data_IF_574972391833
#
_entry.id   IF_574972391833
#
_cell.length_a   1.000
_cell.length_b   1.000
_cell.length_c   1.000
_cell.angle_alpha   90.00
_cell.angle_beta   90.00
_cell.angle_gamma   90.00
#
_symmetry.space_group_name_H-M   'P 1'
#
loop_
_entity.id
_entity.type
_entity.pdbx_description
1 polymer ?
#
# COMPACT_ATOMS: atom_id res chain seq x y z
N UNK A 1 -33.73 20.30 -13.87
CA UNK A 1 -34.65 19.12 -12.67
C UNK A 1 -33.15 18.85 -12.70
N UNK A 2 -32.64 19.60 -11.60
CA UNK A 2 -31.23 18.77 -11.21
C UNK A 2 -31.59 17.53 -10.15
N UNK A 3 -31.46 16.42 -10.34
CA UNK A 3 -31.38 15.01 -9.87
C UNK A 3 -30.19 15.10 -8.63
N UNK A 4 -30.19 15.67 -8.04
CA UNK A 4 -29.54 15.60 -6.52
C UNK A 4 -29.71 13.94 -6.12
N UNK A 5 -28.51 13.38 -6.07
CA UNK A 5 -28.02 12.33 -5.28
C UNK A 5 -28.39 12.09 -3.89
N UNK A 6 -29.11 11.18 -2.94
CA UNK A 6 -28.51 10.81 -1.64
C UNK A 6 -26.89 10.18 -1.57
N UNK A 7 -26.31 9.90 -0.31
CA UNK A 7 -25.02 9.62 0.10
C UNK A 7 -25.05 7.89 -0.57
N UNK A 8 -26.25 7.25 -0.76
CA UNK A 8 -26.31 5.55 -0.99
C UNK A 8 -26.26 5.94 -2.47
N UNK A 9 -26.80 6.83 -3.11
CA UNK A 9 -26.93 7.10 -4.77
C UNK A 9 -25.93 7.83 -5.11
N UNK A 10 -25.28 8.41 -4.61
CA UNK A 10 -23.64 9.32 -5.22
C UNK A 10 -22.77 7.72 -5.00
N UNK A 11 -22.62 7.17 -3.48
CA UNK A 11 -21.73 5.84 -3.87
C UNK A 11 -21.93 5.30 -4.51
N UNK A 12 -23.05 4.66 -4.82
CA UNK A 12 -23.51 3.57 -6.28
C UNK A 12 -22.44 4.46 -7.63
N UNK A 13 -23.25 5.79 -7.48
CA UNK A 13 -22.26 6.69 -9.19
C UNK A 13 -21.47 6.47 -9.39
N UNK A 14 -20.33 6.81 -8.05
CA UNK A 14 -19.10 7.17 -8.06
C UNK A 14 -18.43 6.51 -7.85
N UNK A 15 -18.88 4.75 -7.24
CA UNK A 15 -18.40 3.81 -6.68
C UNK A 15 -17.05 3.65 -5.85
N UNK A 16 -17.61 4.72 -4.27
CA UNK A 16 -16.77 5.28 -3.12
C UNK A 16 -17.54 4.73 -2.55
N UNK A 17 -17.41 4.18 -1.47
CA UNK A 17 -18.16 3.39 -0.19
C UNK A 17 -19.08 4.87 0.50
N UNK A 18 -20.20 4.66 1.18
CA UNK A 18 -20.46 5.60 2.02
C UNK A 18 -19.91 6.28 3.17
N UNK A 19 -18.82 5.47 3.86
CA UNK A 19 -18.05 5.55 4.54
C UNK A 19 -16.74 6.54 4.10
N UNK A 20 -16.50 6.35 3.01
CA UNK A 20 -15.54 7.14 2.55
C UNK A 20 -16.31 8.48 2.08
N UNK A 21 -17.56 8.42 1.55
CA UNK A 21 -17.89 9.53 1.50
C UNK A 21 -18.11 10.71 2.89
N UNK A 22 -18.77 9.81 3.85
CA UNK A 22 -18.42 10.36 4.86
C UNK A 22 -17.21 11.01 5.82
N UNK A 23 -16.22 9.94 5.32
CA UNK A 23 -14.96 10.52 5.79
C UNK A 23 -14.15 11.38 4.86
N UNK A 24 -14.74 11.86 3.80
CA UNK A 24 -14.40 12.92 3.14
C UNK A 24 -15.32 14.23 3.44
N UNK A 25 -16.18 14.23 3.60
CA UNK A 25 -17.38 15.09 4.37
C UNK A 25 -16.60 15.47 5.97
N UNK A 26 -16.16 14.42 6.89
CA UNK A 26 -15.45 14.85 7.69
C UNK A 26 -14.19 15.88 7.62
N UNK A 27 -13.32 15.12 6.72
CA UNK A 27 -11.95 15.93 6.44
C UNK A 27 -12.24 17.55 5.59
N UNK A 28 -13.55 18.03 5.20
CA UNK A 28 -14.09 19.10 4.26
C UNK A 28 -13.54 18.59 2.79
N UNK A 29 -12.92 17.76 2.46
CA UNK A 29 -13.06 17.36 0.70
C UNK A 29 -14.29 16.85 0.29
N UNK A 30 -15.25 16.86 0.88
CA UNK A 30 -16.67 16.58 0.03
C UNK A 30 -17.58 17.49 0.69
N UNK A 31 -18.56 18.57 0.32
CA UNK A 31 -19.78 18.86 1.40
C UNK A 31 -20.62 19.04 0.19
N UNK A 32 -21.87 18.47 1.00
CA UNK A 32 -23.23 17.75 0.28
C UNK A 32 -23.96 19.44 -0.21
N UNK A 33 -23.78 19.58 -1.56
CA UNK A 33 -24.22 20.74 -1.94
C UNK A 33 -25.99 21.05 -1.30
N UNK A 34 -26.67 20.27 -0.58
CA UNK A 34 -27.91 20.67 -0.35
C UNK A 34 -28.08 19.61 0.86
N UNK A 35 -29.42 19.57 1.46
CA UNK A 35 -30.19 18.52 2.43
C UNK A 35 -31.82 18.28 1.73
N UNK A 36 -32.47 17.54 1.49
CA UNK A 36 -33.73 17.06 1.09
C UNK A 36 -34.49 17.98 2.54
N UNK A 37 -35.98 18.25 2.18
CA UNK A 37 -36.98 18.67 2.95
C UNK A 37 -37.35 17.98 4.50
N UNK A 38 -36.83 16.12 4.10
CA UNK A 38 -36.78 15.41 5.30
C UNK A 38 -35.65 15.22 6.15
N UNK A 39 -34.40 16.28 5.92
CA UNK A 39 -33.27 16.42 6.74
C UNK A 39 -31.86 15.70 5.70
N UNK A 40 -32.34 14.69 5.06
CA UNK A 40 -31.01 13.85 4.38
C UNK A 40 -30.47 14.70 3.46
N UNK A 41 -28.71 14.38 3.18
CA UNK A 41 -27.68 14.86 2.48
C UNK A 41 -28.60 14.55 0.77
N UNK A 42 -27.91 15.76 0.03
CA UNK A 42 -28.62 15.47 -1.29
C UNK A 42 -27.08 16.53 -1.80
N UNK A 43 -26.29 15.38 -3.21
CA UNK A 43 -25.09 15.43 -3.56
C UNK A 43 -25.56 15.93 -5.15
N UNK A 44 -25.33 17.00 -5.42
CA UNK A 44 -25.55 17.24 -6.78
C UNK A 44 -24.19 17.26 -8.01
N UNK A 45 -24.11 16.82 -9.29
CA UNK A 45 -23.53 17.01 -10.70
C UNK A 45 -21.63 17.45 -10.54
N UNK A 46 -22.33 18.25 -9.14
CA UNK A 46 -20.87 19.35 -8.84
C UNK A 46 -19.89 18.65 -8.34
N UNK A 47 -20.79 17.58 -6.79
CA UNK A 47 -20.03 16.87 -5.87
C UNK A 47 -19.38 15.43 -6.79
N UNK A 48 -20.55 15.24 -7.56
CA UNK A 48 -19.87 14.00 -8.66
C UNK A 48 -18.48 14.32 -9.34
N UNK A 49 -18.65 15.58 -9.67
CA UNK A 49 -17.16 15.96 -10.36
C UNK A 49 -15.96 16.08 -9.95
N UNK A 50 -16.65 16.98 -8.18
CA UNK A 50 -15.06 16.70 -7.37
C UNK A 50 -14.62 15.38 -6.84
N UNK A 51 -15.51 14.91 -6.93
CA UNK A 51 -15.25 13.22 -6.23
C UNK A 51 -14.57 12.67 -7.61
N UNK A 52 -14.44 13.15 -8.71
CA UNK A 52 -14.04 12.43 -10.16
C UNK A 52 -12.39 13.18 -9.55
N UNK A 53 -12.56 14.43 -9.68
CA UNK A 53 -11.06 15.21 -10.03
C UNK A 53 -10.37 14.43 -8.20
N UNK A 54 -10.72 14.07 -7.50
CA UNK A 54 -10.24 13.58 -6.06
C UNK A 54 -9.71 11.64 -6.66
N UNK A 55 -10.20 11.27 -7.36
CA UNK A 55 -9.72 10.43 -7.57
C UNK A 55 -8.93 10.14 -8.78
N UNK A 56 -8.94 11.11 -9.56
CA UNK A 56 -7.61 11.77 -10.32
C UNK A 56 -6.23 11.70 -10.01
N UNK A 57 -6.73 12.26 -9.07
CA UNK A 57 -5.51 13.41 -8.18
C UNK A 57 -4.68 12.48 -7.17
N UNK A 58 -5.36 11.96 -6.76
CA UNK A 58 -4.79 10.42 -6.17
C UNK A 58 -3.91 9.48 -6.93
N UNK A 59 -4.42 9.34 -8.05
CA UNK A 59 -4.15 8.52 -8.95
C UNK A 59 -2.44 9.02 -9.12
N UNK A 60 -2.30 10.45 -8.96
CA UNK A 60 -0.98 11.07 -9.59
C UNK A 60 0.25 11.23 -8.37
N UNK A 61 -0.52 10.57 -7.52
CA UNK A 61 0.51 10.56 -6.27
C UNK A 61 0.15 11.19 -5.08
N UNK A 62 -0.93 12.55 -5.09
CA UNK A 62 -1.38 12.89 -4.74
C UNK A 62 -1.84 12.77 -2.83
N UNK A 63 -1.69 12.91 -1.94
CA UNK A 63 -2.20 12.78 -0.76
C UNK A 63 -3.64 13.55 -0.18
N UNK A 64 -4.69 13.25 0.35
CA UNK A 64 -6.17 13.44 0.37
C UNK A 64 -6.09 15.34 0.91
N UNK A 65 -4.95 15.72 1.65
CA UNK A 65 -4.62 16.77 2.26
C UNK A 65 -4.64 17.66 0.74
N UNK A 66 -3.48 17.26 0.08
CA UNK A 66 -3.13 17.88 -1.02
C UNK A 66 -3.58 18.07 -2.30
N UNK A 67 -4.74 17.45 -2.27
CA UNK A 67 -5.58 16.95 -3.29
C UNK A 67 -7.07 17.77 -2.58
N UNK A 68 -7.22 18.04 -1.35
CA UNK A 68 -7.95 18.61 -0.87
C UNK A 68 -7.58 20.40 -1.06
N UNK A 69 -6.42 20.88 -0.82
CA UNK A 69 -6.25 22.61 -0.97
C UNK A 69 -5.88 22.65 -2.77
N UNK A 70 -5.28 21.64 -3.77
CA UNK A 70 -6.01 21.97 -4.80
C UNK A 70 -6.85 22.15 -5.69
N UNK A 71 -8.46 21.29 -4.87
CA UNK A 71 -9.61 21.17 -5.83
C UNK A 71 -10.35 22.45 -4.94
N UNK A 72 -9.83 23.08 -3.81
CA UNK A 72 -10.30 24.53 -3.62
C UNK A 72 -9.46 25.82 -3.91
N UNK A 73 -8.51 25.82 -4.27
CA UNK A 73 -7.61 26.99 -5.06
C UNK A 73 -8.37 27.02 -6.98
N UNK A 74 -8.95 28.51 -7.04
CA UNK A 74 -9.26 28.37 -8.20
C UNK A 74 -8.12 28.61 -9.08
N UNK A 75 -7.26 29.30 -8.55
CA UNK A 75 -5.77 29.24 -9.44
C UNK A 75 -4.85 28.03 -9.87
N UNK A 76 -5.33 27.02 -9.36
CA UNK A 76 -4.76 25.53 -9.30
C UNK A 76 -4.77 25.19 -10.71
N UNK A 77 -3.70 25.00 -11.39
CA UNK A 77 -3.71 24.84 -12.62
C UNK A 77 -3.31 22.77 -12.23
N UNK A 78 -4.31 21.70 -13.38
CA UNK A 78 -4.15 20.11 -13.49
C UNK A 78 -3.14 20.16 -14.36
N UNK A 79 -2.34 21.26 -15.17
CA UNK A 79 -1.02 21.25 -15.98
C UNK A 79 0.01 20.77 -15.26
N UNK A 80 0.39 21.59 -13.93
CA UNK A 80 0.94 21.73 -13.57
C UNK A 80 1.00 19.63 -12.47
N UNK A 81 0.39 19.04 -11.90
CA UNK A 81 0.16 18.04 -11.64
C UNK A 81 0.66 17.39 -12.42
N UNK A 82 0.37 17.16 -13.28
CA UNK A 82 0.44 15.91 -14.78
C UNK A 82 2.00 16.56 -15.45
N UNK A 83 2.53 17.71 -15.05
CA UNK A 83 3.91 18.01 -16.00
C UNK A 83 4.97 17.68 -14.48
N UNK A 84 4.55 17.77 -13.22
CA UNK A 84 5.53 16.79 -12.44
C UNK A 84 5.01 15.49 -12.49
N UNK A 85 3.83 14.73 -12.76
CA UNK A 85 4.03 13.60 -12.96
C UNK A 85 4.62 12.78 -13.97
N UNK A 86 4.88 13.94 -15.11
CA UNK A 86 5.71 13.23 -16.32
C UNK A 86 6.96 13.32 -15.98
N UNK A 87 7.27 14.28 -15.32
CA UNK A 87 8.32 14.34 -15.07
C UNK A 87 9.02 13.49 -14.17
N UNK A 88 8.14 13.04 -13.08
CA UNK A 88 8.95 11.88 -12.56
C UNK A 88 8.39 10.60 -13.31
N UNK A 89 7.63 10.08 -13.97
CA UNK A 89 7.53 9.62 -15.19
C UNK A 89 9.41 9.38 -15.83
N UNK A 90 9.73 10.28 -16.82
CA UNK A 90 10.89 10.74 -17.19
C UNK A 90 12.35 10.55 -16.17
N UNK A 91 11.95 11.01 -15.13
CA UNK A 91 12.81 10.67 -14.23
C UNK A 91 13.01 8.97 -13.93
N UNK A 92 11.90 8.35 -14.04
CA UNK A 92 12.03 6.86 -13.60
C UNK A 92 12.49 6.06 -14.71
N UNK A 93 11.93 6.74 -16.38
CA UNK A 93 12.83 5.73 -17.12
C UNK A 93 13.99 5.63 -17.27
N UNK A 94 14.39 7.16 -17.26
CA UNK A 94 16.04 7.77 -17.18
C UNK A 94 16.83 6.95 -16.29
N UNK A 95 16.46 6.68 -14.94
CA UNK A 95 17.03 5.86 -13.84
C UNK A 95 17.34 4.54 -14.92
N UNK A 96 15.89 4.05 -15.23
CA UNK A 96 15.29 2.72 -15.67
C UNK A 96 16.81 2.54 -17.03
N UNK A 97 16.75 3.10 -17.80
CA UNK A 97 17.63 3.22 -19.05
C UNK A 97 19.00 3.04 -18.48
N UNK A 98 19.80 3.73 -17.66
CA UNK A 98 21.03 3.65 -17.02
C UNK A 98 21.33 2.65 -16.48
N UNK A 99 20.56 1.89 -15.31
CA UNK A 99 20.25 0.75 -15.10
C UNK A 99 20.40 -0.01 -15.99
N UNK A 100 19.64 -0.21 -16.86
CA UNK A 100 19.80 -1.24 -18.34
C UNK A 100 21.38 -1.30 -18.89
N UNK A 101 21.97 0.37 -18.79
CA UNK A 101 22.89 0.51 -20.24
C UNK A 101 24.36 -0.09 -19.14
N UNK A 102 23.94 0.10 -17.53
CA UNK A 102 25.35 -0.79 -17.18
C UNK A 102 25.43 -2.08 -16.80
N UNK A 103 23.80 -3.05 -16.74
CA UNK A 103 23.81 -4.00 -16.67
C UNK A 103 24.26 -4.42 -17.85
N UNK A 104 23.32 -4.14 -19.13
CA UNK A 104 24.06 -4.39 -20.54
C UNK A 104 25.68 -4.62 -20.58
N UNK A 105 26.19 -3.23 -20.22
CA UNK A 105 27.79 -3.26 -20.12
C UNK A 105 28.82 -4.20 -19.66
N UNK A 106 28.20 -4.57 -18.53
CA UNK A 106 28.69 -5.52 -17.49
C UNK A 106 28.73 -7.26 -17.55
N UNK A 107 27.30 -7.37 -18.64
CA UNK A 107 26.88 -8.53 -20.01
C UNK A 107 28.05 -8.79 -20.63
N UNK A 108 28.28 -7.42 -21.35
CA UNK A 108 29.16 -7.60 -22.81
C UNK A 108 30.99 -7.98 -22.08
N UNK A 109 31.24 -7.30 -20.94
CA UNK A 109 32.43 -7.63 -20.37
C UNK A 109 32.54 -8.55 -19.69
N UNK A 110 31.58 -9.81 -19.75
CA UNK A 110 31.86 -11.29 -19.25
C UNK A 110 31.51 -11.77 -17.90
N UNK A 111 30.72 -11.03 -17.31
CA UNK A 111 30.22 -10.99 -16.11
C UNK A 111 30.88 -11.54 -14.81
N UNK A 112 32.04 -11.38 -14.59
CA UNK A 112 33.56 -11.66 -13.24
C UNK A 112 33.23 -11.37 -12.33
N UNK A 113 32.61 -9.51 -12.50
CA UNK A 113 32.57 -8.41 -11.17
C UNK A 113 31.30 -8.24 -11.25
N UNK A 114 30.23 -9.08 -10.78
CA UNK A 114 29.13 -8.82 -9.59
C UNK A 114 29.01 -7.68 -9.27
N UNK A 115 29.78 -7.66 -8.52
CA UNK A 115 30.50 -6.83 -6.68
C UNK A 115 30.73 -5.63 -7.13
N UNK A 116 31.31 -5.52 -8.45
CA UNK A 116 31.96 -3.74 -9.08
C UNK A 116 30.47 -3.56 -9.69
N UNK A 117 29.55 -4.59 -10.32
CA UNK A 117 28.70 -3.70 -11.08
C UNK A 117 27.16 -3.32 -9.78
N UNK A 118 27.37 -4.27 -9.17
CA UNK A 118 26.36 -3.84 -7.70
C UNK A 118 26.66 -2.58 -7.23
N UNK A 119 28.07 -2.36 -7.09
CA UNK A 119 28.37 -0.70 -6.33
C UNK A 119 28.53 0.26 -7.22
N UNK A 120 28.37 -0.25 -8.56
CA UNK A 120 28.05 1.03 -8.72
C UNK A 120 26.87 1.75 -10.03
N UNK A 121 25.72 0.27 -9.77
CA UNK A 121 24.54 0.45 -9.62
C UNK A 121 23.99 1.42 -8.23
N UNK A 122 24.45 1.43 -7.37
CA UNK A 122 24.08 1.87 -5.89
C UNK A 122 24.36 3.62 -5.83
N UNK A 123 25.40 4.12 -6.80
CA UNK A 123 25.79 5.35 -6.43
C UNK A 123 24.66 6.19 -7.58
N UNK A 124 24.66 5.71 -8.90
CA UNK A 124 23.79 7.13 -9.74
C UNK A 124 21.86 7.18 -9.57
N UNK A 125 21.46 6.43 -8.86
CA UNK A 125 20.17 6.71 -8.32
C UNK A 125 19.81 7.49 -7.76
N UNK A 126 18.48 7.82 -7.29
CA UNK A 126 17.89 9.11 -6.41
C UNK A 126 18.16 8.47 -4.93
N UNK A 127 18.82 9.43 -3.70
CA UNK A 127 19.30 8.72 -2.62
C UNK A 127 18.38 7.51 -2.06
N UNK A 128 17.37 7.47 -2.37
CA UNK A 128 16.15 6.49 -1.60
C UNK A 128 15.85 5.76 -2.93
N UNK A 129 16.45 4.92 -3.36
CA UNK A 129 16.11 3.55 -4.15
C UNK A 129 15.44 2.26 -4.54
N UNK A 130 14.64 2.05 -2.99
CA UNK A 130 13.59 1.41 -2.59
C UNK A 130 13.50 1.14 -1.06
N UNK A 131 12.17 1.21 -0.90
CA UNK A 131 11.59 1.13 0.33
C UNK A 131 11.34 -0.24 1.02
N UNK A 132 12.30 -0.44 2.18
CA UNK A 132 11.89 -2.02 2.78
C UNK A 132 11.18 -2.02 3.87
N UNK A 133 10.30 -2.38 3.51
CA UNK A 133 9.43 -2.38 4.53
C UNK A 133 10.15 -3.69 6.29
N UNK A 134 10.16 -3.16 7.46
CA UNK A 134 10.30 -3.68 8.40
C UNK A 134 9.23 -3.91 9.71
N UNK A 135 9.24 -5.28 9.70
CA UNK A 135 8.56 -5.86 10.89
C UNK A 135 8.70 -6.41 12.05
N UNK A 136 8.70 -6.18 13.44
CA UNK A 136 9.30 -6.13 14.18
C UNK A 136 8.83 -7.29 15.08
N UNK A 137 9.39 -8.62 15.28
CA UNK A 137 8.91 -9.95 16.12
C UNK A 137 9.46 -10.19 17.39
N UNK A 138 8.97 -10.92 18.90
CA UNK A 138 9.09 -11.02 19.66
C UNK A 138 10.06 -12.48 19.05
N UNK A 139 9.79 -13.04 18.26
CA UNK A 139 10.84 -14.60 17.87
C UNK A 139 10.41 -14.40 16.41
N UNK A 140 11.68 -13.71 15.50
CA UNK A 140 11.88 -14.08 14.05
C UNK A 140 12.02 -15.04 13.62
N UNK A 141 12.64 -16.29 13.68
CA UNK A 141 12.25 -17.81 13.62
C UNK A 141 11.68 -18.28 13.09
N UNK A 142 10.32 -18.05 14.39
CA UNK A 142 8.85 -18.25 14.60
C UNK A 142 8.08 -17.79 13.47
N UNK A 143 8.35 -16.31 13.22
CA UNK A 143 7.30 -15.32 12.21
C UNK A 143 7.82 -15.95 11.30
N UNK A 144 9.14 -15.52 10.42
CA UNK A 144 9.00 -15.75 9.16
C UNK A 144 8.56 -17.18 8.90
N UNK A 145 8.74 -18.57 9.75
CA UNK A 145 7.67 -19.89 9.56
C UNK A 145 6.52 -19.53 9.41
N UNK A 146 5.97 -19.05 10.56
CA UNK A 146 4.56 -18.77 10.36
C UNK A 146 4.03 -17.99 9.10
N UNK A 147 4.89 -16.96 8.47
CA UNK A 147 4.26 -15.85 7.16
C UNK A 147 4.46 -17.43 6.10
N UNK A 148 5.36 -17.62 5.98
CA UNK A 148 5.53 -18.50 5.08
C UNK A 148 4.21 -19.36 4.96
N UNK A 149 4.40 -20.06 5.93
CA UNK A 149 3.25 -21.37 6.30
C UNK A 149 2.01 -21.11 6.25
N UNK A 150 1.41 -19.83 6.79
CA UNK A 150 0.23 -18.94 6.53
C UNK A 150 -0.81 -18.32 5.90
N UNK A 151 0.44 -17.38 5.29
CA UNK A 151 0.36 -16.84 4.07
C UNK A 151 0.56 -16.95 2.57
N UNK A 152 1.53 -17.76 2.78
CA UNK A 152 2.30 -18.45 1.69
C UNK A 152 3.14 -17.67 0.75
N UNK A 153 3.71 -16.64 1.72
CA UNK A 153 4.92 -15.83 1.29
C UNK A 153 6.27 -16.29 1.31
N UNK A 154 7.01 -16.14 -0.06
CA UNK A 154 8.14 -16.79 -0.02
C UNK A 154 9.23 -16.30 0.55
N UNK A 155 10.10 -17.48 1.78
CA UNK A 155 11.07 -17.35 2.66
C UNK A 155 12.13 -16.66 1.89
N UNK A 156 13.20 -15.72 3.06
CA UNK A 156 13.98 -14.72 2.39
C UNK A 156 15.18 -15.48 3.35
N UNK A 157 15.97 -15.05 3.68
CA UNK A 157 17.15 -15.65 4.57
C UNK A 157 17.23 -15.50 5.76
N UNK A 158 17.47 -16.64 6.50
CA UNK A 158 17.16 -16.38 8.15
C UNK A 158 18.93 -15.93 8.70
N UNK A 159 18.82 -15.20 9.15
CA UNK A 159 20.45 -15.23 9.89
C UNK A 159 20.24 -15.40 11.38
N UNK A 160 21.46 -15.95 11.90
CA UNK A 160 21.25 -16.78 13.15
C UNK A 160 22.50 -15.68 14.25
N UNK A 161 22.61 -15.88 15.54
CA UNK A 161 23.82 -15.28 16.28
C UNK A 161 24.25 -16.91 16.41
N UNK A 162 25.77 -16.83 16.68
CA UNK A 162 26.26 -17.67 18.05
C UNK A 162 25.49 -18.94 18.62
N UNK A 163 24.49 -18.66 19.20
CA UNK A 163 23.72 -19.29 20.41
C UNK A 163 22.31 -20.08 19.30
N UNK A 164 22.30 -19.58 18.04
CA UNK A 164 21.18 -19.91 17.55
C UNK A 164 20.28 -19.26 17.21
N UNK A 165 19.90 -17.74 18.05
CA UNK A 165 18.73 -17.02 17.72
C UNK A 165 19.03 -16.31 16.32
N UNK A 166 17.47 -16.54 16.13
CA UNK A 166 17.07 -15.76 14.74
C UNK A 166 17.27 -14.46 15.18
N UNK A 167 18.56 -13.29 14.52
CA UNK A 167 18.46 -12.03 14.68
C UNK A 167 18.01 -10.70 13.46
N UNK A 168 17.85 -11.35 12.53
CA UNK A 168 17.11 -11.50 10.81
C UNK A 168 16.82 -11.84 10.34
N UNK A 169 15.61 -11.81 9.26
CA UNK A 169 14.60 -12.65 8.93
C UNK A 169 14.38 -12.21 7.36
N UNK A 170 13.76 -12.41 6.89
CA UNK A 170 13.07 -12.12 5.52
C UNK A 170 12.27 -12.99 5.16
N UNK A 171 10.94 -12.13 4.88
CA UNK A 171 9.61 -12.79 3.51
C UNK A 171 9.86 -11.92 2.29
N UNK A 172 9.53 -12.57 0.93
CA UNK A 172 8.72 -11.97 0.41
C UNK A 172 7.62 -11.93 -0.25
N UNK A 173 7.05 -10.87 -0.51
CA UNK A 173 5.49 -10.63 -0.99
C UNK A 173 5.47 -9.43 -2.48
N UNK A 174 4.96 -10.37 -3.36
CA UNK A 174 5.09 -10.00 -4.59
C UNK A 174 6.57 -9.88 -5.21
N UNK A 175 6.91 -8.48 -5.72
CA UNK A 175 8.55 -7.79 -5.93
C UNK A 175 9.04 -7.42 -4.86
N UNK A 176 8.76 -7.50 -3.63
CA UNK A 176 9.08 -6.74 -2.50
C UNK A 176 9.80 -8.01 -1.57
N UNK A 177 10.80 -7.46 -0.52
CA UNK A 177 11.05 -7.72 0.33
C UNK A 177 10.79 -7.42 1.66
N UNK A 178 10.62 -8.15 2.78
CA UNK A 178 9.87 -7.49 3.98
C UNK A 178 10.69 -7.86 4.76
N UNK A 179 11.67 -6.91 5.88
CA UNK A 179 12.26 -7.50 7.00
C UNK A 179 11.74 -7.62 8.24
N UNK A 180 12.44 -8.74 8.80
CA UNK A 180 11.99 -9.50 10.20
C UNK A 180 13.28 -9.04 10.99
N UNK A 181 12.68 -8.26 12.18
CA UNK A 181 13.61 -7.66 13.19
C UNK A 181 13.35 -8.74 14.52
N UNK A 182 14.15 -8.68 15.02
CA UNK A 182 14.06 -8.96 16.81
C UNK A 182 13.29 -7.26 17.27
N UNK A 183 12.73 -7.33 18.44
CA UNK A 183 12.78 -6.41 19.39
C UNK A 183 13.83 -5.58 19.67
N UNK A 184 14.05 -4.37 19.86
CA UNK A 184 14.81 -3.59 20.11
C UNK A 184 15.09 -2.25 20.89
N UNK A 185 15.30 -2.32 22.44
CA UNK A 185 15.08 -1.19 23.32
C UNK A 185 15.96 -0.25 23.10
N UNK A 186 17.00 -0.13 22.48
CA UNK A 186 17.45 1.00 21.60
C UNK A 186 17.24 1.60 20.51
N UNK A 187 16.62 1.46 20.26
CA UNK A 187 15.82 1.52 18.84
C UNK A 187 14.25 1.59 18.72
N UNK A 188 13.79 1.48 19.74
CA UNK A 188 12.33 1.49 20.75
C UNK A 188 11.56 0.35 19.98
N UNK A 189 12.05 -0.87 19.09
CA UNK A 189 11.66 -1.61 18.37
C UNK A 189 10.99 -2.76 19.44
N UNK A 190 9.36 -2.51 19.07
CA UNK A 190 8.62 -3.50 19.54
C UNK A 190 7.76 -3.83 18.97
N UNK A 191 7.38 -5.58 19.04
CA UNK A 191 6.14 -5.93 18.52
C UNK A 191 5.10 -5.67 18.43
N UNK A 192 4.17 -6.03 17.80
CA UNK A 192 2.49 -5.52 18.32
C UNK A 192 2.08 -6.95 19.56
N UNK A 193 2.86 -7.94 20.17
CA UNK A 193 2.32 -8.95 20.83
C UNK A 193 2.78 -8.17 22.58
N UNK A 194 4.10 -7.41 22.34
CA UNK A 194 4.33 -6.78 23.41
C UNK A 194 3.53 -5.53 23.23
N UNK A 195 3.71 -5.11 22.79
CA UNK A 195 2.60 -3.32 22.60
C UNK A 195 1.50 -3.69 23.10
N UNK A 196 0.41 -4.95 22.32
CA UNK A 196 -0.91 -4.87 22.76
C UNK A 196 -1.62 -4.30 21.72
N UNK A 197 -0.97 -3.92 20.53
CA UNK A 197 -1.83 -3.00 19.50
C UNK A 197 -0.91 -3.34 18.37
N UNK A 198 -1.62 -3.36 17.06
CA UNK A 198 -1.04 -2.97 15.44
C UNK A 198 0.37 -2.30 15.36
N UNK A 199 1.57 -2.85 15.66
CA UNK A 199 2.47 -1.31 15.43
C UNK A 199 2.62 -1.42 13.57
N UNK A 200 2.26 -2.19 12.59
CA UNK A 200 2.09 -2.05 11.41
C UNK A 200 0.86 -2.74 11.04
N UNK A 201 0.84 -2.42 9.46
CA UNK A 201 0.13 -3.16 8.58
C UNK A 201 0.15 -3.06 7.45
N UNK A 202 -0.04 -4.35 6.83
CA UNK A 202 0.76 -4.30 5.38
C UNK A 202 -0.49 -5.18 4.14
N UNK A 203 -0.37 -4.19 3.26
CA UNK A 203 -1.05 -4.65 2.13
C UNK A 203 -0.62 -5.30 0.88
N UNK A 204 -0.91 -6.64 0.60
CA UNK A 204 -0.34 -7.46 -0.24
C UNK A 204 -1.34 -8.06 -1.77
N UNK A 205 -0.83 -7.37 -2.62
CA UNK A 205 -1.39 -7.89 -4.24
C UNK A 205 -1.93 -9.10 -4.26
N UNK A 206 -2.76 -10.10 -4.41
CA UNK A 206 -2.96 -11.37 -4.49
C UNK A 206 -3.66 -11.90 -6.00
N UNK A 207 -3.53 -12.79 -6.66
CA UNK A 207 -4.25 -13.75 -7.74
C UNK A 207 -5.68 -14.20 -7.20
N UNK A 208 -6.11 -14.16 -5.74
CA UNK A 208 -6.74 -14.65 -5.92
C UNK A 208 -7.21 -14.59 -4.48
N UNK A 209 -8.57 -13.29 -3.76
CA UNK A 209 -8.03 -12.76 -2.73
C UNK A 209 -9.10 -14.43 -1.78
N UNK A 210 -10.39 -14.80 -2.48
CA UNK A 210 -11.13 -16.00 -1.89
C UNK A 210 -10.43 -17.33 -1.51
N UNK A 211 -9.49 -17.77 -2.94
CA UNK A 211 -8.37 -18.79 -2.53
C UNK A 211 -7.91 -18.23 -1.35
N UNK A 212 -6.68 -17.62 -1.67
CA UNK A 212 -6.01 -16.97 -0.09
C UNK A 212 -6.52 -16.79 1.11
N UNK A 213 -7.85 -16.53 1.00
CA UNK A 213 -8.36 -16.36 2.20
C UNK A 213 -9.20 -18.04 2.72
N UNK A 214 -9.41 -18.49 2.29
CA UNK A 214 -9.68 -20.43 2.35
C UNK A 214 -8.42 -20.79 3.04
N UNK A 215 -7.50 -20.82 2.46
CA UNK A 215 -6.07 -21.12 3.08
C UNK A 215 -5.84 -20.69 3.99
N UNK A 216 -6.07 -19.50 4.89
CA UNK A 216 -5.66 -18.88 5.71
C UNK A 216 -6.44 -19.74 6.84
N UNK A 217 -7.89 -19.51 6.82
CA UNK A 217 -8.93 -20.34 7.64
C UNK A 217 -8.05 -21.37 7.88
N UNK A 218 -8.12 -22.23 6.59
CA UNK A 218 -7.91 -23.79 7.00
C UNK A 218 -6.51 -24.05 7.65
N UNK A 219 -5.65 -22.83 7.40
CA UNK A 219 -4.20 -22.71 8.59
C UNK A 219 -4.52 -22.17 10.02
N UNK A 220 -6.04 -21.56 10.21
CA UNK A 220 -6.33 -21.13 11.43
C UNK A 220 -5.66 -19.85 12.35
N UNK A 221 -5.53 -18.68 10.79
CA UNK A 221 -5.51 -17.70 10.75
C UNK A 221 -6.63 -16.94 11.49
N UNK A 222 -5.82 -15.82 12.51
CA UNK A 222 -7.22 -14.93 13.02
C UNK A 222 -7.61 -13.95 11.90
N UNK A 223 -8.35 -14.07 11.45
CA UNK A 223 -9.32 -13.33 10.25
C UNK A 223 -9.96 -12.32 11.24
N UNK A 224 -9.88 -10.69 10.66
CA UNK A 224 -10.54 -9.64 11.29
C UNK A 224 -11.68 -9.15 10.46
N UNK A 225 -11.03 -9.41 8.95
CA UNK A 225 -12.33 -9.43 8.02
C UNK A 225 -12.41 -10.30 6.93
N UNK A 226 -13.54 -10.97 6.91
CA UNK A 226 -13.79 -11.51 5.74
C UNK A 226 -13.73 -11.23 4.35
N UNK A 227 -13.92 -11.78 3.00
CA UNK A 227 -13.29 -11.39 1.58
C UNK A 227 -14.91 -10.60 1.48
N UNK A 228 -14.84 -9.01 1.35
CA UNK A 228 -15.42 -8.19 0.55
C UNK A 228 -15.20 -7.79 -0.68
N UNK A 229 -15.60 -7.31 -1.22
CA UNK A 229 -15.65 -6.36 -2.59
C UNK A 229 -15.97 -5.07 -1.90
N UNK A 230 -14.37 -4.04 -2.12
CA UNK A 230 -14.80 -2.75 -1.65
C UNK A 230 -14.54 -2.08 -2.92
N UNK A 231 -15.94 -1.05 -2.24
CA UNK A 231 -16.89 0.14 -3.60
C UNK A 231 -15.29 0.55 -4.57
N UNK A 232 -14.02 0.55 -4.12
CA UNK A 232 -12.86 1.31 -4.59
C UNK A 232 -12.03 0.18 -5.77
N UNK A 233 -12.97 -0.76 -6.03
CA UNK A 233 -12.69 -1.07 -6.94
C UNK A 233 -11.58 -2.72 -6.48
N UNK A 234 -11.61 -3.21 -5.42
CA UNK A 234 -10.77 -4.32 -4.88
C UNK A 234 -11.68 -5.19 -4.15
N UNK A 235 -11.45 -6.56 -4.20
CA UNK A 235 -11.92 -7.50 -3.26
C UNK A 235 -10.63 -7.88 -2.26
N UNK A 236 -11.10 -7.63 -1.06
CA UNK A 236 -10.24 -7.51 -0.01
C UNK A 236 -10.77 -8.44 0.78
N UNK A 237 -10.09 -8.98 1.47
CA UNK A 237 -9.67 -10.02 2.96
C UNK A 237 -8.89 -9.10 4.11
N UNK A 238 -8.77 -9.09 5.44
CA UNK A 238 -7.73 -8.71 6.59
C UNK A 238 -7.85 -9.77 7.72
N UNK A 239 -6.68 -10.08 8.10
CA UNK A 239 -6.03 -10.78 9.12
C UNK A 239 -5.19 -10.35 10.27
N UNK A 240 -4.71 -10.94 11.20
CA UNK A 240 -3.80 -10.30 12.61
C UNK A 240 -2.87 -11.89 12.19
N UNK A 241 -1.50 -11.08 11.83
CA UNK A 241 -0.54 -12.10 12.29
C UNK A 241 -0.45 -13.58 13.77
N UNK A 242 0.31 -13.88 13.94
CA UNK A 242 0.43 -14.71 14.77
C UNK A 242 1.20 -13.59 16.54
N UNK A 243 1.73 -11.96 15.86
CA UNK A 243 1.54 -11.27 17.08
C UNK A 243 1.08 -9.76 16.90
N UNK A 244 0.30 -10.14 16.36
CA UNK A 244 -0.75 -9.15 15.86
C UNK A 244 -0.63 -7.69 14.65
N UNK A 245 0.14 -7.80 14.05
CA UNK A 245 0.35 -7.12 12.64
C UNK A 245 -0.86 -7.75 11.61
N UNK A 246 -0.86 -6.06 11.27
CA UNK A 246 -2.64 -6.05 10.06
C UNK A 246 -1.94 -6.71 8.65
N UNK A 247 -2.43 -7.34 8.22
CA UNK A 247 -2.10 -7.78 6.75
C UNK A 247 -3.63 -7.98 5.99
N UNK A 248 -3.62 -6.96 5.09
CA UNK A 248 -4.86 -7.25 3.89
C UNK A 248 -4.20 -7.51 2.85
N UNK A 249 -4.66 -8.78 2.13
CA UNK A 249 -4.47 -9.01 0.76
C UNK A 249 -5.58 -8.94 -0.29
N UNK A 250 -5.41 -8.58 -1.30
CA UNK A 250 -6.48 -7.52 -2.03
C UNK A 250 -6.21 -7.75 -3.87
N UNK A 251 -7.21 -7.63 -4.53
CA UNK A 251 -7.26 -8.02 -5.71
C UNK A 251 -7.95 -6.84 -6.86
N UNK A 252 -8.02 -6.12 -7.53
CA UNK A 252 -8.47 -5.76 -8.45
C UNK A 252 -9.69 -6.25 -8.95
N UNK A 253 -11.17 -6.00 -8.58
CA UNK A 253 -12.56 -6.72 -9.47
C UNK A 253 -12.48 -6.08 -10.83
N UNK A 254 -12.74 -7.11 -11.40
CA UNK A 254 -12.89 -6.53 -13.19
C UNK A 254 -14.44 -6.07 -13.28
#
# INVERSE_FOLDING_TARGET
>A
MTTGHRVGELAEATGLTVRTLHYYEQIGLLTPSGRSPAGHRIYDAADEERLYRVGLLRRLGMDLAEVRRALDDPAWDPTTALEAHLAALDARLDATARLRSKVAGALAAGGTDLVAVLDELTTLEPPAQQRILLLVYADVGAAQAWLVKRFGLLPGDLVRDGDGRAVHGEVHAGDGVIWLHPEQDAYRLASPGTVGATTASVAVLVDDVDAHHRRSVDAGVDVCQEPVDQDYGYRVYSAYDLEGHLWSFLRAVD
#
